data_IF_914695526921
#
_entry.id   IF_914695526921
#
_cell.length_a   1.000
_cell.length_b   1.000
_cell.length_c   1.000
_cell.angle_alpha   90.00
_cell.angle_beta   90.00
_cell.angle_gamma   90.00
#
_symmetry.space_group_name_H-M   'P 1'
#
loop_
_entity.id
_entity.type
_entity.pdbx_description
1 polymer ?
#
# COMPACT_ATOMS: atom_id res chain seq x y z
N UNK A 1 26.56 -46.84 -20.95
CA UNK A 1 25.00 -46.73 -20.71
C UNK A 1 24.79 -45.86 -21.87
N UNK A 2 24.12 -45.84 -22.84
CA UNK A 2 23.43 -45.34 -24.29
C UNK A 2 22.50 -44.52 -23.62
N UNK A 3 22.34 -42.88 -23.95
CA UNK A 3 21.44 -42.17 -23.32
C UNK A 3 19.55 -42.63 -24.08
N UNK A 4 18.24 -42.52 -23.23
CA UNK A 4 17.65 -42.96 -23.98
C UNK A 4 16.66 -42.57 -25.32
N UNK A 5 16.66 -42.82 -26.34
CA UNK A 5 16.17 -42.67 -27.80
C UNK A 5 14.66 -41.52 -27.27
N UNK A 6 15.00 -40.64 -27.24
CA UNK A 6 13.35 -39.90 -26.86
C UNK A 6 12.83 -40.50 -28.43
N UNK A 7 11.80 -41.11 -28.26
CA UNK A 7 10.60 -41.55 -29.28
C UNK A 7 9.63 -40.29 -29.27
N UNK A 8 9.99 -39.42 -30.40
CA UNK A 8 8.90 -38.39 -30.50
C UNK A 8 7.77 -38.72 -31.50
N UNK A 9 6.37 -38.76 -30.36
CA UNK A 9 5.10 -39.06 -30.94
C UNK A 9 4.90 -38.04 -31.96
N UNK A 10 4.32 -37.60 -32.61
CA UNK A 10 4.35 -36.82 -33.62
C UNK A 10 2.47 -36.93 -33.63
N UNK A 11 1.80 -35.92 -33.29
CA UNK A 11 0.49 -35.87 -33.67
C UNK A 11 0.21 -35.46 -34.58
N UNK A 12 -1.17 -36.40 -35.34
CA UNK A 12 -1.38 -36.89 -36.52
C UNK A 12 -2.07 -34.87 -37.36
N UNK A 13 -2.01 -34.04 -36.91
CA UNK A 13 -2.41 -32.56 -36.92
C UNK A 13 -1.26 -31.83 -37.62
N UNK A 14 0.01 -32.74 -37.85
CA UNK A 14 1.11 -31.81 -37.89
C UNK A 14 1.06 -31.05 -39.48
N UNK A 15 1.03 -30.38 -39.57
CA UNK A 15 1.26 -29.18 -41.27
C UNK A 15 2.22 -29.90 -41.97
N UNK A 16 1.28 -29.74 -43.36
CA UNK A 16 2.26 -30.52 -44.82
C UNK A 16 2.80 -29.38 -45.45
N UNK A 17 3.66 -29.63 -45.99
CA UNK A 17 4.11 -28.51 -46.80
C UNK A 17 3.15 -28.39 -48.24
N UNK A 18 3.46 -27.36 -49.01
CA UNK A 18 2.43 -26.95 -49.42
C UNK A 18 2.99 -27.05 -51.47
N UNK A 19 4.23 -27.51 -51.19
CA UNK A 19 5.20 -27.75 -52.28
C UNK A 19 4.95 -29.29 -52.19
N UNK A 20 5.43 -30.00 -51.64
CA UNK A 20 5.95 -31.32 -51.40
C UNK A 20 5.27 -32.08 -50.89
N UNK A 21 4.21 -31.81 -49.86
CA UNK A 21 3.30 -32.60 -49.05
C UNK A 21 3.95 -33.28 -47.70
N UNK A 22 5.01 -33.32 -47.47
CA UNK A 22 5.61 -33.87 -46.77
C UNK A 22 5.43 -33.09 -45.20
N UNK A 23 5.54 -33.79 -43.89
CA UNK A 23 5.16 -33.12 -42.20
C UNK A 23 6.42 -32.34 -42.16
N UNK A 24 5.84 -31.16 -41.48
CA UNK A 24 6.27 -30.12 -41.30
C UNK A 24 6.97 -29.91 -39.69
N UNK A 25 8.27 -29.63 -39.10
CA UNK A 25 7.73 -28.95 -37.61
C UNK A 25 7.20 -27.55 -37.89
N UNK A 26 6.62 -27.27 -36.75
CA UNK A 26 5.50 -25.85 -36.76
C UNK A 26 6.71 -24.85 -36.57
N UNK A 27 7.62 -24.89 -36.24
CA UNK A 27 9.03 -23.59 -35.92
C UNK A 27 10.27 -23.48 -37.28
N UNK A 28 9.75 -24.94 -38.25
CA UNK A 28 10.64 -24.47 -39.32
C UNK A 28 10.11 -23.47 -40.35
N UNK A 29 10.82 -22.52 -40.73
CA UNK A 29 11.39 -21.34 -41.68
C UNK A 29 11.14 -21.49 -43.29
N UNK A 30 11.98 -23.20 -43.11
CA UNK A 30 11.89 -23.86 -44.45
C UNK A 30 11.83 -25.51 -44.86
N UNK A 31 11.72 -25.56 -45.94
CA UNK A 31 10.89 -27.57 -45.51
C UNK A 31 12.23 -28.06 -46.05
N UNK A 32 12.65 -29.24 -45.19
CA UNK A 32 13.80 -29.60 -45.01
C UNK A 32 14.36 -30.74 -46.21
N UNK A 33 12.92 -31.11 -46.86
CA UNK A 33 13.05 -31.99 -48.15
C UNK A 33 12.93 -31.11 -49.58
N UNK A 34 12.47 -29.64 -49.41
CA UNK A 34 12.56 -29.31 -50.93
C UNK A 34 12.99 -28.19 -50.52
N UNK A 35 13.42 -27.59 -49.51
CA UNK A 35 13.91 -25.97 -49.59
C UNK A 35 13.03 -25.40 -49.77
N UNK A 36 11.86 -25.55 -49.66
CA UNK A 36 11.13 -24.23 -50.06
C UNK A 36 10.96 -23.26 -48.84
N UNK A 37 10.81 -21.97 -49.14
CA UNK A 37 11.12 -20.98 -47.77
C UNK A 37 9.56 -21.03 -47.49
N UNK A 38 9.18 -21.34 -45.97
CA UNK A 38 7.88 -21.79 -45.30
C UNK A 38 7.55 -20.36 -45.09
N UNK A 39 6.58 -19.62 -45.57
CA UNK A 39 5.87 -18.34 -44.95
C UNK A 39 5.37 -18.87 -43.74
N UNK A 40 5.97 -18.91 -42.47
CA UNK A 40 5.08 -19.06 -41.80
C UNK A 40 3.48 -18.23 -41.69
N UNK A 41 2.67 -19.74 -41.23
CA UNK A 41 1.49 -19.19 -41.43
C UNK A 41 0.85 -18.57 -40.15
N UNK A 42 0.64 -16.96 -40.55
CA UNK A 42 -0.21 -15.98 -39.54
C UNK A 42 -1.32 -16.58 -39.17
N UNK A 43 -1.77 -17.15 -37.82
CA UNK A 43 -3.02 -17.62 -37.60
C UNK A 43 -3.72 -16.54 -37.72
N UNK A 44 -4.74 -16.42 -38.21
CA UNK A 44 -5.82 -15.23 -38.35
C UNK A 44 -7.20 -15.69 -37.47
N UNK A 45 -7.61 -14.85 -36.72
CA UNK A 45 -8.50 -14.65 -36.01
C UNK A 45 -9.61 -14.04 -36.67
N UNK A 46 -11.13 -13.87 -36.30
CA UNK A 46 -12.04 -13.17 -36.62
C UNK A 46 -11.91 -12.28 -35.58
N UNK A 47 -12.38 -10.82 -36.06
CA UNK A 47 -13.15 -9.60 -34.96
C UNK A 47 -14.57 -9.68 -33.97
N UNK A 48 -14.09 -9.74 -33.30
CA UNK A 48 -15.66 -9.83 -32.02
C UNK A 48 -16.50 -8.66 -32.65
N UNK A 49 -16.12 -7.87 -33.22
CA UNK A 49 -17.08 -6.56 -33.67
C UNK A 49 -17.55 -6.42 -35.17
N UNK A 50 -16.92 -6.67 -36.24
CA UNK A 50 -16.89 -6.89 -37.27
C UNK A 50 -16.81 -8.01 -38.19
N UNK A 51 -15.99 -8.95 -37.75
CA UNK A 51 -16.47 -10.30 -38.20
C UNK A 51 -14.63 -10.23 -39.67
N UNK A 52 -14.28 -9.53 -39.49
CA UNK A 52 -13.27 -9.46 -40.72
C UNK A 52 -12.01 -10.19 -40.24
N UNK A 53 -11.71 -10.90 -40.95
CA UNK A 53 -10.34 -11.95 -40.85
C UNK A 53 -9.03 -11.20 -40.39
N UNK A 54 -8.60 -10.96 -39.51
CA UNK A 54 -7.50 -9.96 -38.58
C UNK A 54 -6.35 -10.96 -38.40
N UNK A 55 -5.13 -10.66 -38.55
CA UNK A 55 -3.82 -11.49 -37.78
C UNK A 55 -3.98 -11.88 -36.87
N UNK A 56 -3.67 -12.79 -35.87
CA UNK A 56 -3.65 -12.80 -34.49
C UNK A 56 -2.44 -11.86 -33.49
N UNK A 57 -1.99 -11.34 -34.19
CA UNK A 57 -0.97 -10.85 -33.72
C UNK A 57 -1.86 -9.12 -33.52
N UNK A 58 -2.71 -8.65 -34.37
CA UNK A 58 -3.09 -7.10 -34.39
C UNK A 58 -3.36 -6.94 -33.33
N UNK A 59 -3.21 -5.59 -32.50
CA UNK A 59 -3.78 -5.36 -31.46
C UNK A 59 -5.45 -4.20 -31.45
N UNK A 60 -5.38 -4.01 -32.74
CA UNK A 60 -6.62 -3.09 -33.32
C UNK A 60 -7.07 -3.91 -34.40
N UNK A 61 -7.98 -3.81 -34.44
CA UNK A 61 -8.93 -3.99 -36.16
C UNK A 61 -8.87 -2.73 -37.20
N UNK A 62 -8.03 -3.56 -37.79
CA UNK A 62 -8.08 -2.09 -39.24
C UNK A 62 -9.22 -1.35 -40.30
N UNK A 63 -10.17 -2.55 -39.67
CA UNK A 63 -11.75 -1.96 -40.37
C UNK A 63 -12.52 -1.15 -39.74
N UNK A 64 -12.78 -1.80 -38.00
CA UNK A 64 -13.73 -1.02 -37.26
C UNK A 64 -12.26 -0.25 -36.13
N UNK A 65 -11.14 -0.28 -35.86
CA UNK A 65 -10.87 0.51 -34.55
C UNK A 65 -11.02 -0.14 -33.04
N UNK A 66 -11.45 -1.54 -33.09
CA UNK A 66 -12.08 -2.51 -31.75
C UNK A 66 -11.04 -3.61 -31.47
N UNK A 67 -10.29 -3.62 -30.21
CA UNK A 67 -9.55 -4.60 -29.84
C UNK A 67 -10.38 -6.02 -30.03
N UNK A 68 -9.62 -6.57 -30.94
CA UNK A 68 -10.12 -8.31 -31.60
C UNK A 68 -10.05 -9.04 -30.26
N UNK A 69 -9.91 -8.94 -29.36
CA UNK A 69 -9.71 -9.63 -28.19
C UNK A 69 -10.27 -9.62 -26.87
N UNK A 70 -11.24 -8.42 -27.17
CA UNK A 70 -12.08 -7.60 -26.34
C UNK A 70 -13.29 -9.06 -26.77
N UNK A 71 -13.23 -10.01 -25.14
CA UNK A 71 -14.41 -10.84 -25.06
C UNK A 71 -15.32 -9.97 -24.29
N UNK A 72 -16.29 -9.60 -25.26
CA UNK A 72 -17.90 -9.29 -24.42
C UNK A 72 -18.71 -9.86 -23.43
N UNK A 73 -18.64 -10.21 -22.40
CA UNK A 73 -19.35 -11.03 -21.80
C UNK A 73 -20.35 -11.21 -21.89
N UNK A 74 -21.26 -12.37 -22.01
CA UNK A 74 -22.06 -13.34 -22.65
C UNK A 74 -23.85 -11.65 -22.06
N UNK A 75 -24.29 -11.31 -22.61
CA UNK A 75 -25.50 -10.84 -21.95
C UNK A 75 -26.03 -11.40 -21.08
N UNK A 76 -26.02 -12.65 -21.13
CA UNK A 76 -26.64 -13.24 -19.94
C UNK A 76 -26.16 -13.50 -18.86
N UNK A 77 -24.56 -13.51 -18.56
CA UNK A 77 -23.72 -13.62 -17.76
C UNK A 77 -24.11 -12.26 -17.31
N UNK A 78 -24.19 -11.05 -17.92
CA UNK A 78 -24.50 -9.58 -17.20
C UNK A 78 -25.64 -9.25 -16.97
N UNK A 79 -26.72 -10.19 -17.29
CA UNK A 79 -28.17 -10.06 -16.67
C UNK A 79 -28.00 -11.01 -15.31
N UNK A 80 -27.37 -12.10 -15.18
CA UNK A 80 -27.55 -12.93 -14.41
C UNK A 80 -26.91 -12.05 -13.06
N UNK A 81 -25.28 -11.25 -12.89
CA UNK A 81 -24.82 -10.91 -12.16
C UNK A 81 -25.66 -9.59 -11.59
N UNK A 82 -26.49 -8.66 -12.46
CA UNK A 82 -27.44 -8.04 -11.96
C UNK A 82 -28.45 -8.34 -11.09
N UNK A 83 -29.22 -9.28 -11.99
CA UNK A 83 -30.28 -10.32 -10.89
C UNK A 83 -29.42 -10.70 -9.52
N UNK A 84 -28.42 -11.27 -9.72
CA UNK A 84 -28.21 -11.92 -8.12
C UNK A 84 -27.21 -10.79 -7.22
N UNK A 85 -26.98 -9.48 -7.84
CA UNK A 85 -26.86 -8.39 -6.80
C UNK A 85 -27.76 -7.95 -6.17
N UNK A 86 -29.19 -8.17 -7.07
CA UNK A 86 -30.09 -7.34 -6.62
C UNK A 86 -30.80 -8.35 -5.31
N UNK A 87 -30.58 -9.65 -5.41
CA UNK A 87 -31.26 -10.78 -4.63
C UNK A 87 -30.01 -10.13 -3.22
N UNK A 88 -29.19 -9.84 -3.19
CA UNK A 88 -27.93 -10.12 -1.67
C UNK A 88 -28.54 -9.04 -1.75
N UNK A 89 -28.60 -7.59 -2.07
CA UNK A 89 -29.35 -6.81 -1.71
C UNK A 89 -30.33 -6.23 -0.86
N UNK A 90 -31.51 -7.19 -1.15
CA UNK A 90 -32.52 -7.51 -0.85
C UNK A 90 -32.54 -8.33 0.56
N UNK A 91 -31.61 -9.44 0.56
CA UNK A 91 -31.22 -9.95 1.47
C UNK A 91 -30.90 -9.57 3.08
N UNK A 92 -29.98 -8.70 2.43
CA UNK A 92 -29.12 -7.40 3.34
C UNK A 92 -29.96 -6.73 4.20
N UNK A 93 -30.58 -6.44 3.12
CA UNK A 93 -32.18 -4.99 3.99
C UNK A 93 -32.79 -6.45 4.17
N UNK A 94 -33.23 -7.37 4.15
CA UNK A 94 -33.98 -7.86 4.92
C UNK A 94 -33.60 -8.37 6.27
N UNK A 95 -32.70 -8.77 6.30
CA UNK A 95 -31.72 -8.81 7.58
C UNK A 95 -31.73 -7.76 8.43
N UNK A 96 -31.17 -6.57 7.80
CA UNK A 96 -31.30 -5.43 8.67
C UNK A 96 -32.15 -5.18 8.98
N UNK A 97 -33.70 -5.11 8.60
CA UNK A 97 -34.81 -4.79 9.16
C UNK A 97 -35.20 -5.75 10.33
N UNK A 98 -35.01 -6.74 10.09
CA UNK A 98 -35.26 -8.25 10.90
C UNK A 98 -34.52 -7.99 12.15
N UNK A 99 -33.67 -7.82 12.53
CA UNK A 99 -32.07 -7.03 13.65
C UNK A 99 -32.94 -5.77 13.91
N UNK A 100 -33.29 -5.03 13.68
CA UNK A 100 -33.76 -3.79 13.91
C UNK A 100 -35.36 -3.74 14.37
N UNK A 101 -36.25 -4.65 13.81
CA UNK A 101 -37.71 -5.11 14.57
C UNK A 101 -37.31 -5.85 15.84
N UNK A 102 -36.35 -7.25 15.92
CA UNK A 102 -35.99 -8.02 16.85
C UNK A 102 -35.30 -7.31 18.18
N UNK A 103 -34.16 -6.47 18.12
CA UNK A 103 -33.62 -5.56 19.07
C UNK A 103 -34.61 -4.70 19.69
N UNK A 104 -35.56 -4.33 19.05
CA UNK A 104 -36.41 -3.17 19.72
C UNK A 104 -38.05 -3.95 20.31
N UNK A 105 -37.87 -4.53 20.01
CA UNK A 105 -38.86 -5.75 20.41
C UNK A 105 -38.70 -6.54 21.42
N UNK A 106 -38.00 -6.88 21.99
CA UNK A 106 -37.05 -7.90 23.08
C UNK A 106 -36.77 -6.83 24.08
N UNK A 107 -36.34 -5.60 23.53
CA UNK A 107 -35.48 -4.21 24.63
C UNK A 107 -36.92 -3.79 25.09
N UNK A 108 -38.05 -3.53 24.50
CA UNK A 108 -39.42 -2.76 25.08
C UNK A 108 -39.76 -4.19 25.97
N UNK A 109 -39.85 -4.94 25.58
CA UNK A 109 -40.41 -6.24 26.00
C UNK A 109 -40.12 -6.59 28.10
N UNK A 110 -38.92 -6.32 27.53
CA UNK A 110 -38.60 -6.65 28.75
C UNK A 110 -37.79 -5.78 29.84
N UNK A 111 -38.24 -4.58 29.63
CA UNK A 111 -38.47 -3.23 30.57
C UNK A 111 -36.93 -3.07 30.88
N UNK A 112 -35.85 -3.19 30.28
CA UNK A 112 -34.14 -2.70 30.32
C UNK A 112 -33.76 -1.71 29.73
N UNK A 113 -34.65 -1.13 28.68
CA UNK A 113 -33.81 0.73 28.51
C UNK A 113 -34.85 1.45 29.45
N UNK A 114 -34.32 1.47 30.46
CA UNK A 114 -34.86 2.98 30.73
C UNK A 114 -34.18 4.02 30.39
N UNK A 115 -35.31 5.21 29.72
CA UNK A 115 -34.59 6.08 29.09
C UNK A 115 -33.63 6.43 29.63
N UNK A 116 -32.03 6.48 29.54
CA UNK A 116 -31.09 7.23 29.72
C UNK A 116 -31.32 8.81 30.00
N UNK A 117 -31.61 9.35 31.19
CA UNK A 117 -31.75 10.53 31.24
C UNK A 117 -29.96 11.07 31.46
N UNK A 118 -29.55 11.10 29.64
CA UNK A 118 -28.17 12.13 29.91
C UNK A 118 -28.12 12.97 31.07
N UNK A 119 -26.84 12.79 31.88
CA UNK A 119 -27.03 13.89 32.85
C UNK A 119 -26.07 15.01 31.82
N UNK A 120 -26.99 15.64 31.83
CA UNK A 120 -26.42 17.38 31.87
C UNK A 120 -25.12 17.81 32.34
N UNK A 121 -24.20 17.48 31.75
CA UNK A 121 -22.92 17.60 32.43
C UNK A 121 -22.49 19.03 31.64
N UNK A 122 -22.47 19.73 33.17
CA UNK A 122 -22.17 21.38 32.70
C UNK A 122 -20.78 21.15 32.48
N UNK A 123 -20.40 21.51 31.27
CA UNK A 123 -18.75 21.52 31.15
C UNK A 123 -18.18 22.96 31.88
N UNK A 124 -17.98 23.26 33.18
CA UNK A 124 -17.14 24.33 33.70
C UNK A 124 -15.99 24.55 32.66
N UNK A 125 -15.60 25.43 31.44
CA UNK A 125 -14.57 25.63 31.33
C UNK A 125 -13.63 26.72 31.95
N UNK A 126 -12.89 26.02 33.04
CA UNK A 126 -11.49 26.93 33.61
C UNK A 126 -10.93 27.33 32.59
N UNK A 127 -11.03 28.73 32.57
CA UNK A 127 -10.13 29.72 31.68
C UNK A 127 -8.79 30.30 32.82
N UNK A 128 -7.63 29.32 32.34
CA UNK A 128 -6.12 29.88 33.17
C UNK A 128 -6.36 30.80 31.69
N UNK A 129 -6.21 32.19 32.90
CA UNK A 129 -5.79 33.38 32.53
C UNK A 129 -4.12 33.31 32.89
N UNK A 130 -2.96 33.00 32.38
CA UNK A 130 -1.86 33.29 32.22
C UNK A 130 -1.57 34.78 32.34
N UNK A 131 -0.90 34.95 33.85
CA UNK A 131 -0.64 36.27 34.56
C UNK A 131 0.66 36.45 34.11
N UNK A 132 0.68 37.82 32.71
CA UNK A 132 1.89 37.78 32.76
C UNK A 132 3.19 38.00 33.70
N UNK A 133 4.45 37.09 33.73
CA UNK A 133 5.78 36.94 34.06
C UNK A 133 5.98 38.48 34.45
N UNK A 134 6.50 39.21 35.21
CA UNK A 134 7.11 40.63 35.27
C UNK A 134 8.52 40.28 34.60
N UNK A 135 9.19 41.26 34.04
CA UNK A 135 10.27 40.98 33.30
C UNK A 135 11.74 40.82 34.66
N UNK A 136 12.17 39.43 34.15
CA UNK A 136 13.33 39.21 34.66
C UNK A 136 14.67 40.43 34.61
N UNK A 137 15.28 40.73 35.64
CA UNK A 137 16.31 41.50 35.70
C UNK A 137 17.51 41.33 34.87
N UNK A 138 17.80 42.18 33.62
CA UNK A 138 18.54 42.04 32.98
C UNK A 138 20.27 42.08 33.30
N UNK A 139 20.83 40.88 33.62
CA UNK A 139 22.12 40.18 34.07
C UNK A 139 23.06 41.07 33.29
N UNK A 140 24.00 41.87 33.95
CA UNK A 140 25.18 42.17 33.62
C UNK A 140 26.44 42.06 32.65
N UNK A 141 26.96 41.77 32.10
CA UNK A 141 28.26 41.16 31.38
C UNK A 141 29.19 40.79 32.51
N UNK A 142 29.00 39.18 32.96
CA UNK A 142 30.50 38.86 33.68
C UNK A 142 31.77 38.59 33.01
N UNK A 143 32.63 39.29 33.12
CA UNK A 143 34.08 38.96 32.63
C UNK A 143 34.23 37.36 32.68
N UNK A 144 34.29 37.21 31.41
CA UNK A 144 35.24 35.99 30.74
C UNK A 144 36.53 35.56 31.34
N UNK A 145 36.17 35.12 32.29
CA UNK A 145 37.42 34.30 32.90
C UNK A 145 38.14 32.71 32.52
N UNK A 146 39.32 32.95 31.97
CA UNK A 146 39.77 31.67 30.94
C UNK A 146 40.24 30.37 31.94
N UNK A 147 39.76 29.13 31.55
CA UNK A 147 39.53 28.19 32.51
C UNK A 147 40.91 27.44 31.91
N UNK A 148 41.82 27.12 32.99
CA UNK A 148 43.10 26.67 33.58
C UNK A 148 42.53 25.09 32.95
N UNK A 149 43.15 24.18 32.21
CA UNK A 149 42.76 22.57 32.51
C UNK A 149 43.36 21.83 33.74
N UNK A 150 42.28 21.41 33.92
CA UNK A 150 41.86 20.48 35.46
C UNK A 150 41.32 19.15 35.05
N UNK A 151 42.60 18.34 34.87
CA UNK A 151 42.09 16.77 34.86
C UNK A 151 42.08 16.18 36.52
N UNK A 152 41.04 15.86 36.64
CA UNK A 152 40.90 15.29 37.93
C UNK A 152 39.53 14.36 38.01
N UNK A 153 38.98 13.25 37.37
CA UNK A 153 38.75 12.10 38.20
C UNK A 153 37.21 12.04 38.63
N UNK A 154 36.69 10.80 37.91
CA UNK A 154 35.25 10.05 38.54
C UNK A 154 33.86 10.52 37.53
N UNK A 155 33.51 10.04 36.86
CA UNK A 155 32.18 9.66 36.42
C UNK A 155 31.41 9.25 37.47
N UNK A 156 30.76 10.22 38.07
CA UNK A 156 29.22 9.75 39.23
C UNK A 156 28.32 9.09 38.02
N UNK A 157 27.94 7.88 37.96
CA UNK A 157 26.59 7.40 37.60
C UNK A 157 25.76 7.95 37.89
N UNK A 158 24.82 8.82 37.21
CA UNK A 158 23.43 8.54 37.61
C UNK A 158 22.17 8.66 36.58
N UNK A 159 21.24 8.33 36.78
CA UNK A 159 19.98 7.90 35.84
C UNK A 159 19.66 7.21 34.48
N UNK A 160 19.82 6.27 35.35
CA UNK A 160 19.01 5.33 33.53
C UNK A 160 17.71 5.71 34.30
N UNK A 161 16.48 6.14 33.29
CA UNK A 161 14.89 5.59 32.96
C UNK A 161 15.00 4.50 31.93
N UNK A 162 15.07 3.46 31.89
CA UNK A 162 13.95 2.93 31.30
C UNK A 162 12.89 1.81 31.69
N UNK A 163 12.13 2.28 32.17
CA UNK A 163 10.69 1.48 31.31
C UNK A 163 10.88 0.40 30.99
N UNK A 164 11.32 -0.78 31.04
CA UNK A 164 11.26 -2.36 31.04
C UNK A 164 10.15 -2.78 30.56
N UNK A 165 8.94 -2.55 29.75
CA UNK A 165 8.02 -3.55 29.34
C UNK A 165 8.64 -4.52 28.94
N UNK A 166 8.66 -6.09 29.08
CA UNK A 166 9.16 -6.57 27.95
C UNK A 166 8.69 -6.80 26.41
N UNK A 167 9.49 -6.28 25.41
CA UNK A 167 9.47 -6.06 24.20
C UNK A 167 9.20 -7.64 23.90
N UNK A 168 8.25 -8.51 23.85
CA UNK A 168 7.85 -9.09 23.11
C UNK A 168 7.88 -8.99 21.37
N UNK A 169 9.40 -8.26 20.83
CA UNK A 169 9.53 -7.84 19.23
C UNK A 169 11.38 -7.83 19.28
N UNK A 170 11.85 -8.77 17.64
CA UNK A 170 12.75 -8.85 17.57
C UNK A 170 13.79 -7.92 17.29
N UNK A 171 12.99 -6.66 17.39
CA UNK A 171 13.47 -4.98 16.16
C UNK A 171 13.35 -3.85 17.53
N UNK A 172 14.58 -3.15 17.37
CA UNK A 172 14.50 -1.87 17.82
C UNK A 172 13.91 -1.16 17.19
N UNK A 173 12.79 0.10 17.48
CA UNK A 173 12.33 0.76 16.81
C UNK A 173 13.22 1.67 15.72
N UNK A 174 12.83 1.95 14.56
CA UNK A 174 13.21 2.72 13.23
C UNK A 174 13.52 3.57 13.72
N UNK A 175 15.02 4.27 13.51
CA UNK A 175 15.66 5.56 13.53
C UNK A 175 14.87 6.39 12.43
N UNK A 176 14.62 7.39 12.41
CA UNK A 176 14.24 8.64 11.35
C UNK A 176 15.34 9.20 10.98
N UNK A 177 15.82 9.02 9.79
CA UNK A 177 17.24 10.21 9.35
C UNK A 177 16.25 11.26 8.51
N UNK A 178 15.52 11.36 7.54
CA UNK A 178 15.22 12.34 6.55
C UNK A 178 13.33 12.18 6.07
N UNK A 179 12.88 13.47 6.35
CA UNK A 179 13.09 14.62 6.56
C UNK A 179 13.60 14.92 7.74
N UNK A 180 14.11 16.28 8.44
CA UNK A 180 13.59 16.52 9.69
C UNK A 180 12.32 17.05 10.16
N UNK A 181 12.28 16.98 11.24
CA UNK A 181 11.29 17.48 12.25
C UNK A 181 11.20 19.06 11.92
N UNK A 182 9.68 19.05 10.90
CA UNK A 182 8.97 20.67 10.56
C UNK A 182 10.03 21.31 9.07
N UNK A 183 10.93 20.37 8.69
CA UNK A 183 11.14 20.84 7.17
C UNK A 183 9.99 21.33 6.53
N UNK A 184 10.41 22.36 5.73
CA UNK A 184 9.30 22.84 4.55
C UNK A 184 10.21 22.48 3.19
N UNK A 185 9.07 22.03 2.40
CA UNK A 185 9.09 21.76 0.98
C UNK A 185 8.66 22.65 0.28
N UNK A 186 8.65 24.21 -0.59
CA UNK A 186 8.03 24.76 -0.83
C UNK A 186 7.78 24.38 -2.57
N UNK A 187 7.48 23.23 -3.14
CA UNK A 187 7.53 22.92 -4.55
C UNK A 187 6.43 21.56 -4.45
N UNK A 188 5.54 21.94 -5.27
CA UNK A 188 5.32 20.23 -6.43
C UNK A 188 6.09 19.64 -6.88
N UNK A 189 6.89 20.04 -7.44
CA UNK A 189 8.04 19.35 -7.80
C UNK A 189 8.94 18.76 -7.38
N UNK A 190 9.15 18.79 -5.78
CA UNK A 190 9.96 18.86 -4.77
C UNK A 190 9.72 17.28 -4.43
N UNK A 191 10.25 16.25 -4.80
CA UNK A 191 9.85 14.57 -4.13
C UNK A 191 10.30 15.01 -2.92
N UNK A 192 9.44 14.37 -1.78
CA UNK A 192 9.78 14.51 -0.37
C UNK A 192 10.46 12.93 -0.09
N UNK A 193 11.74 12.27 -0.11
CA UNK A 193 12.29 11.45 0.48
C UNK A 193 11.74 11.30 1.87
N UNK A 194 11.38 10.37 2.01
CA UNK A 194 11.60 9.50 3.82
C UNK A 194 12.35 8.67 3.96
N UNK A 195 13.08 8.47 4.67
CA UNK A 195 14.58 7.65 4.90
C UNK A 195 14.73 7.70 6.02
N UNK A 196 14.95 6.18 6.74
CA UNK A 196 15.51 5.80 8.19
C UNK A 196 16.75 4.89 8.09
N UNK A 197 17.06 4.42 9.05
CA UNK A 197 17.85 3.67 9.75
C UNK A 197 17.42 2.28 9.73
N UNK A 198 18.47 1.08 8.78
CA UNK A 198 17.54 -0.20 8.97
C UNK A 198 17.81 -0.47 10.55
N UNK A 199 16.80 -1.85 10.79
CA UNK A 199 16.87 -2.11 12.16
C UNK A 199 17.52 -3.64 12.23
N UNK A 200 18.32 -3.86 11.54
CA UNK A 200 19.17 -5.10 11.29
C UNK A 200 20.07 -4.84 10.33
N UNK A 201 21.35 -5.62 10.71
CA UNK A 201 22.57 -5.14 9.66
C UNK A 201 22.78 -6.24 8.45
N UNK A 202 21.32 -7.44 8.51
CA UNK A 202 21.37 -8.41 7.67
C UNK A 202 20.28 -7.77 6.51
N UNK A 203 19.74 -6.91 7.12
CA UNK A 203 18.42 -6.21 6.32
C UNK A 203 17.11 -7.14 7.36
N UNK A 204 15.89 -7.06 6.55
CA UNK A 204 14.93 -7.68 6.91
C UNK A 204 14.72 -9.11 6.37
N UNK A 205 14.00 -10.23 7.27
CA UNK A 205 13.56 -11.38 6.98
C UNK A 205 12.44 -11.10 5.56
N UNK A 206 12.39 -12.32 4.77
CA UNK A 206 11.61 -12.25 3.48
C UNK A 206 10.46 -12.16 4.17
N UNK A 207 9.64 -12.49 5.59
CA UNK A 207 8.01 -12.30 5.45
C UNK A 207 8.01 -10.95 6.58
N UNK A 208 9.29 -9.95 6.49
CA UNK A 208 8.99 -8.92 7.12
C UNK A 208 9.33 -7.79 5.96
N UNK A 209 8.83 -6.46 6.98
CA UNK A 209 8.58 -5.44 5.98
C UNK A 209 8.90 -4.09 7.05
N UNK A 210 8.69 -2.86 6.43
CA UNK A 210 8.70 -1.90 6.88
C UNK A 210 7.14 -1.12 6.31
N UNK A 211 6.68 -1.04 7.76
CA UNK A 211 4.97 -0.08 7.56
C UNK A 211 5.31 1.19 7.42
N UNK A 212 5.25 2.34 6.83
CA UNK A 212 5.20 3.27 6.66
C UNK A 212 3.75 4.02 6.78
N UNK A 213 3.40 4.73 8.00
CA UNK A 213 2.58 5.43 8.09
C UNK A 213 2.27 6.87 7.77
N UNK A 214 1.72 7.60 7.01
CA UNK A 214 1.66 8.70 6.40
C UNK A 214 0.03 8.94 7.00
N UNK A 215 -0.17 10.19 8.02
CA UNK A 215 -1.10 10.73 8.26
C UNK A 215 -1.31 12.43 7.90
N UNK A 216 -2.28 12.96 7.52
CA UNK A 216 -2.27 13.90 6.82
C UNK A 216 -4.08 14.66 7.11
N UNK A 217 -4.46 15.86 6.55
CA UNK A 217 -5.29 16.32 6.54
C UNK A 217 -5.76 16.00 5.11
N UNK A 218 -6.60 15.86 4.05
CA UNK A 218 -7.60 15.40 3.06
C UNK A 218 -7.88 16.99 2.39
N UNK A 219 -8.20 17.11 1.37
CA UNK A 219 -8.42 18.36 0.68
C UNK A 219 -10.09 18.96 1.51
N UNK A 220 -10.39 17.41 1.83
CA UNK A 220 -12.26 17.62 2.47
C UNK A 220 -12.21 18.39 4.49
N UNK A 221 -10.85 18.62 4.56
CA UNK A 221 -10.55 18.97 6.59
C UNK A 221 -10.74 17.66 7.36
N UNK A 222 -10.67 15.97 6.52
CA UNK A 222 -10.99 14.98 7.23
C UNK A 222 -9.15 14.39 7.54
N UNK A 223 -9.12 13.79 8.36
CA UNK A 223 -7.68 13.10 8.73
C UNK A 223 -7.82 11.89 7.38
N UNK A 224 -6.96 11.88 7.03
CA UNK A 224 -6.42 10.64 5.90
C UNK A 224 -5.12 9.71 6.49
N UNK A 225 -5.07 8.76 6.51
CA UNK A 225 -4.32 7.77 6.71
C UNK A 225 -3.46 7.16 5.46
N UNK A 226 -2.67 6.67 5.01
CA UNK A 226 -2.28 5.66 4.12
C UNK A 226 -0.90 5.27 4.69
N UNK A 227 -0.80 3.37 3.90
CA UNK A 227 0.68 3.00 4.98
C UNK A 227 1.15 2.26 3.88
N UNK A 228 2.29 2.34 3.76
CA UNK A 228 2.71 2.07 2.53
C UNK A 228 3.78 0.91 3.41
N UNK A 229 4.53 -0.13 2.47
CA UNK A 229 5.12 -1.07 2.58
C UNK A 229 6.60 -1.32 1.79
N UNK A 230 7.28 -1.57 2.49
CA UNK A 230 8.96 -1.78 1.57
C UNK A 230 9.61 -2.65 2.52
N UNK A 231 10.81 -3.29 1.74
CA UNK A 231 12.21 -3.64 2.68
C UNK A 231 13.23 -2.37 2.64
N UNK A 232 13.03 -1.83 2.15
CA UNK A 232 14.00 -0.83 2.02
C UNK A 232 14.11 0.43 2.59
N UNK A 233 14.95 1.21 3.10
CA UNK A 233 15.09 2.49 4.22
C UNK A 233 14.81 3.44 3.27
N UNK A 234 14.32 3.32 2.34
CA UNK A 234 13.76 5.18 1.63
C UNK A 234 12.50 4.67 1.36
N UNK A 235 11.61 5.66 1.16
CA UNK A 235 10.12 5.79 0.30
C UNK A 235 10.33 6.98 -0.14
N UNK A 236 9.91 7.13 -1.36
CA UNK A 236 9.45 8.48 -1.90
C UNK A 236 8.14 8.84 -1.93
N UNK A 237 7.39 9.82 -1.60
CA UNK A 237 6.17 10.30 -1.30
C UNK A 237 5.47 10.78 -2.90
N UNK A 238 4.60 9.84 -3.40
CA UNK A 238 4.10 10.26 -5.01
C UNK A 238 3.84 11.95 -4.62
N UNK A 239 3.96 12.40 -5.89
CA UNK A 239 3.94 13.78 -6.18
C UNK A 239 2.38 13.88 -5.90
N UNK A 240 1.63 13.18 -6.79
CA UNK A 240 -0.20 13.37 -6.63
C UNK A 240 -0.41 13.71 -5.25
N UNK A 241 -0.09 12.95 -4.30
CA UNK A 241 -0.87 13.17 -2.57
C UNK A 241 -0.68 14.95 -2.46
N UNK A 242 0.14 15.66 -3.21
CA UNK A 242 0.11 17.02 -2.78
C UNK A 242 -1.04 17.44 -3.18
N UNK A 243 -1.60 17.33 -4.25
CA UNK A 243 -3.01 17.52 -4.42
C UNK A 243 -4.20 16.89 -3.33
N UNK A 244 -4.13 15.90 -3.02
CA UNK A 244 -4.92 15.51 -1.72
C UNK A 244 -4.84 16.08 -0.61
N UNK A 245 -3.45 16.90 -0.38
CA UNK A 245 -3.66 17.52 0.95
C UNK A 245 -4.25 18.66 1.31
N UNK A 246 -5.05 19.31 2.45
CA UNK A 246 -5.12 20.45 2.47
C UNK A 246 -4.55 21.46 2.32
N UNK A 247 -4.62 22.60 1.46
CA UNK A 247 -3.57 23.69 1.37
C UNK A 247 -3.22 24.49 2.56
N UNK A 248 -4.53 24.45 3.36
CA UNK A 248 -4.35 25.10 4.84
C UNK A 248 -3.62 24.48 6.01
N UNK A 249 -3.97 23.00 5.63
CA UNK A 249 -3.40 22.24 7.20
C UNK A 249 -2.07 21.00 6.32
N UNK A 250 -1.17 21.66 5.20
CA UNK A 250 -0.16 21.00 4.72
C UNK A 250 0.77 20.27 5.86
N UNK A 251 0.17 20.46 6.81
CA UNK A 251 1.53 19.13 7.83
C UNK A 251 1.39 17.70 7.48
N UNK A 252 2.39 17.25 7.45
CA UNK A 252 2.26 15.52 7.04
C UNK A 252 3.05 14.79 8.77
N UNK A 253 2.25 14.14 8.90
CA UNK A 253 2.79 13.10 10.14
C UNK A 253 3.71 12.07 9.49
N UNK A 254 4.75 11.06 9.85
CA UNK A 254 4.80 10.06 9.90
C UNK A 254 5.97 9.40 10.95
N UNK A 255 5.62 8.03 10.59
CA UNK A 255 6.18 7.00 11.77
C UNK A 255 6.49 5.78 10.84
N UNK A 256 7.45 5.17 11.49
CA UNK A 256 7.85 3.33 10.75
C UNK A 256 7.88 2.31 11.49
N UNK A 257 7.31 1.89 11.03
CA UNK A 257 7.42 0.10 12.11
C UNK A 257 7.83 -0.69 11.57
N UNK A 258 7.68 -2.14 11.77
CA UNK A 258 8.27 -3.47 11.29
C UNK A 258 7.52 -4.42 11.56
N UNK A 259 6.52 -4.95 10.78
CA UNK A 259 5.63 -5.89 11.21
C UNK A 259 6.14 -7.26 10.20
N UNK A 260 5.75 -8.44 10.88
CA UNK A 260 5.86 -10.06 9.89
C UNK A 260 4.50 -10.06 9.30
N UNK A 261 4.70 -10.64 8.48
CA UNK A 261 2.91 -11.25 7.23
C UNK A 261 2.96 -12.37 7.49
N UNK A 262 2.28 -12.75 6.98
CA UNK A 262 1.78 -14.55 6.69
C UNK A 262 1.53 -14.50 5.30
N UNK A 263 2.71 -14.83 4.52
CA UNK A 263 2.62 -14.93 2.88
C UNK A 263 3.23 -14.33 2.40
N UNK A 264 3.19 -14.00 0.79
CA UNK A 264 4.51 -13.50 -0.09
C UNK A 264 4.06 -11.71 -0.46
N UNK A 265 2.60 -11.13 0.20
CA UNK A 265 2.18 -10.09 -0.45
C UNK A 265 1.91 -9.09 1.06
N UNK A 266 2.41 -8.35 1.36
CA UNK A 266 2.13 -7.40 2.76
C UNK A 266 0.28 -6.95 2.77
N UNK A 267 0.06 -6.61 1.33
CA UNK A 267 -1.00 -5.71 0.96
C UNK A 267 -2.13 -6.84 1.23
N UNK A 268 -1.87 -7.88 0.72
CA UNK A 268 -3.15 -8.92 0.79
C UNK A 268 -3.23 -9.67 1.89
N UNK A 269 -2.41 -9.67 2.77
CA UNK A 269 -2.24 -10.93 3.89
C UNK A 269 -2.81 -9.64 5.32
N UNK A 270 -4.41 -10.93 5.75
CA UNK A 270 -4.87 -10.80 6.74
C UNK A 270 -4.21 -10.35 8.00
N UNK A 271 -3.02 -10.80 8.32
CA UNK A 271 -2.02 -10.93 9.28
C UNK A 271 -0.66 -10.50 9.64
N UNK A 272 -0.97 -9.24 9.96
CA UNK A 272 -0.15 -8.27 10.28
C UNK A 272 0.26 -8.32 11.88
N UNK A 273 1.15 -9.02 12.10
CA UNK A 273 2.19 -8.83 13.34
C UNK A 273 3.40 -7.68 13.38
N UNK A 274 3.14 -6.71 14.66
CA UNK A 274 3.95 -5.78 14.20
C UNK A 274 5.38 -6.46 16.04
N UNK A 275 6.36 -6.20 14.71
CA UNK A 275 7.66 -7.16 15.65
C UNK A 275 8.35 -6.09 15.85
N UNK A 276 8.34 -5.04 15.66
CA UNK A 276 9.21 -3.68 16.49
C UNK A 276 8.00 -2.74 17.09
N UNK A 277 8.22 -1.77 18.39
CA UNK A 277 7.68 -0.45 17.97
C UNK A 277 7.64 0.47 17.13
N UNK A 278 7.23 1.08 17.28
CA UNK A 278 6.61 2.28 16.45
C UNK A 278 8.10 3.69 16.06
N UNK A 279 8.58 3.93 15.48
CA UNK A 279 9.61 5.21 15.65
C UNK A 279 9.15 6.47 16.31
N UNK A 280 9.83 7.35 16.80
CA UNK A 280 9.33 8.61 17.08
C UNK A 280 8.52 9.09 15.80
N UNK A 281 7.41 10.00 16.13
CA UNK A 281 7.27 10.20 14.71
C UNK A 281 7.63 11.76 14.44
N UNK A 282 7.35 11.89 13.19
CA UNK A 282 7.72 13.33 12.48
C UNK A 282 6.97 13.70 11.85
N UNK A 283 6.95 15.32 11.68
CA UNK A 283 5.87 16.15 10.89
C UNK A 283 7.23 16.74 10.19
N UNK A 284 7.02 16.83 8.54
CA UNK A 284 7.02 17.96 7.81
C UNK A 284 6.16 18.86 7.29
N UNK A 285 6.18 20.34 6.48
CA UNK A 285 5.30 20.98 6.13
C UNK A 285 5.71 20.88 4.14
N UNK A 286 4.51 20.50 3.42
CA UNK A 286 4.15 20.73 2.18
C UNK A 286 4.15 21.37 1.49
N UNK A 287 4.64 22.93 0.94
CA UNK A 287 3.72 23.82 0.25
C UNK A 287 4.25 23.56 -1.43
#
# INVERSE_FOLDING_TARGET
MTPPEKIIQFDDDAARCPHCGKRLNLEATTCASCGSELIARHHRIRCARCRNRIPAEATVCPRCGADPRHKSLPRALRIGALIAIALIALACSGWIAYRALTTDVLARGLGLIQPSRVPTQIIHVLYVVATPIPPSPTFAPIATITPTPRVSGTPSRRGTPTVSAPVIGFYSAPQLIAPLNALIFNSVAEQVALEWRAVAPSGLHENEWYAITVAYTGRDGKPATHTHWTRETRWTIPKEWHAEIASDARTVRWHVGVVRVEGIDPITSPNRAPISPNSAQRNFIWK
#
